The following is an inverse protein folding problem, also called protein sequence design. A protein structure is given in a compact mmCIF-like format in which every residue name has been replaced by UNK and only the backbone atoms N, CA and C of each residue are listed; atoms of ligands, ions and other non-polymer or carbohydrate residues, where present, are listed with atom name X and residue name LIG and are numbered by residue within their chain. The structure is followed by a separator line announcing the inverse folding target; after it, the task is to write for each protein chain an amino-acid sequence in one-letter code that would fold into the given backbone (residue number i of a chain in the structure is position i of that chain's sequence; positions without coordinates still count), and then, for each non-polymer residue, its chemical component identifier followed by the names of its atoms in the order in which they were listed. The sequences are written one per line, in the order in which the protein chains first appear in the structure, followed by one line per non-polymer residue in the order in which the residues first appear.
data_IF_767690147989
#
_entry.id   IF_767690147989
#
_cell.length_a   1.000
_cell.length_b   1.000
_cell.length_c   1.000
_cell.angle_alpha   90.00
_cell.angle_beta   90.00
_cell.angle_gamma   90.00
#
_symmetry.space_group_name_H-M   'P 1'
#
loop_
_entity.id
_entity.type
_entity.pdbx_description
1 polymer ?
#
# COMPACT_ATOMS: atom_id res chain seq x y z
N UNK A 1 -23.49 -4.95 16.18
CA UNK A 1 -22.45 -6.46 16.33
C UNK A 1 -20.91 -6.07 16.27
N UNK A 2 -20.74 -5.97 17.15
CA UNK A 2 -19.36 -5.46 18.05
C UNK A 2 -17.92 -5.83 17.16
N UNK A 3 -17.36 -5.13 16.21
CA UNK A 3 -16.44 -6.09 15.33
C UNK A 3 -15.21 -5.27 15.13
N UNK A 4 -13.68 -6.12 15.27
CA UNK A 4 -12.81 -5.60 15.72
C UNK A 4 -11.83 -5.98 14.11
N UNK A 5 -10.65 -5.29 14.34
CA UNK A 5 -10.29 -5.34 12.59
C UNK A 5 -8.44 -4.48 12.99
N UNK A 6 -7.77 -5.53 12.02
CA UNK A 6 -6.00 -5.12 11.81
C UNK A 6 -6.21 -4.41 10.72
N UNK A 7 -5.02 -3.15 10.86
CA UNK A 7 -4.14 -2.14 9.65
C UNK A 7 -4.87 -2.31 8.27
N UNK A 8 -5.25 -3.63 7.62
CA UNK A 8 -5.37 -4.04 6.45
C UNK A 8 -6.65 -3.96 6.20
N UNK A 9 -7.78 -3.61 7.01
CA UNK A 9 -9.43 -3.51 7.15
C UNK A 9 -9.77 -2.51 7.09
N UNK A 10 -9.22 -1.33 7.86
CA UNK A 10 -10.25 -0.05 8.24
C UNK A 10 -10.07 0.58 7.13
N UNK A 11 -9.80 0.56 5.95
CA UNK A 11 -10.19 1.44 4.57
C UNK A 11 -11.62 0.48 4.17
N UNK A 12 -11.70 -0.58 4.13
CA UNK A 12 -12.68 -1.09 3.69
C UNK A 12 -13.88 -0.98 4.51
N UNK A 13 -13.77 -0.74 5.86
CA UNK A 13 -14.71 -0.62 7.05
C UNK A 13 -15.11 0.88 6.90
N UNK A 14 -14.83 1.94 6.58
CA UNK A 14 -15.24 3.25 5.92
C UNK A 14 -16.03 3.09 4.97
N UNK A 15 -15.49 1.96 3.54
CA UNK A 15 -16.24 2.46 2.37
C UNK A 15 -17.83 1.59 2.57
N UNK A 16 -17.53 0.64 3.40
CA UNK A 16 -18.98 -0.46 3.94
C UNK A 16 -19.76 0.58 4.80
N UNK A 17 -19.46 1.65 5.40
CA UNK A 17 -19.89 2.79 6.33
C UNK A 17 -20.25 1.88 7.64
N UNK A 18 -19.12 1.22 8.35
CA UNK A 18 -19.26 -0.08 9.65
C UNK A 18 -18.21 0.58 10.57
N UNK A 19 -17.79 2.28 10.60
CA UNK A 19 -16.89 2.71 11.50
C UNK A 19 -16.65 2.59 12.96
N UNK A 20 -18.52 3.13 12.82
CA UNK A 20 -19.31 3.04 13.99
C UNK A 20 -19.28 2.23 15.18
N UNK A 21 -19.18 0.48 14.12
CA UNK A 21 -19.05 -0.71 14.74
C UNK A 21 -17.28 -1.46 14.98
N UNK A 22 -17.09 -0.45 14.63
CA UNK A 22 -15.32 -0.70 15.10
C UNK A 22 -15.14 -0.27 16.43
N UNK A 23 -14.77 -0.99 17.58
CA UNK A 23 -14.15 -1.16 18.54
C UNK A 23 -13.39 -1.43 19.35
N UNK A 24 -12.20 -1.57 17.96
CA UNK A 24 -10.38 -1.40 18.74
C UNK A 24 -9.51 -1.86 17.57
N UNK A 25 -8.77 -1.13 17.19
CA UNK A 25 -7.30 -1.51 16.77
C UNK A 25 -5.90 -2.36 17.21
N UNK A 26 -4.99 -2.81 16.34
CA UNK A 26 -3.93 -3.46 17.18
C UNK A 26 -2.65 -2.18 17.18
N UNK A 27 -2.72 -1.38 16.40
CA UNK A 27 -1.79 0.14 16.38
C UNK A 27 -2.73 1.13 16.31
N UNK A 28 -2.06 2.11 16.25
CA UNK A 28 -2.20 3.29 16.15
C UNK A 28 -1.62 4.02 14.96
N UNK A 29 -0.97 3.12 14.52
CA UNK A 29 0.02 3.43 13.15
C UNK A 29 -1.16 3.40 12.07
N UNK A 30 -2.36 3.87 11.61
CA UNK A 30 -3.49 3.89 10.98
C UNK A 30 -3.68 4.91 9.69
N UNK A 31 -3.68 4.53 8.69
CA UNK A 31 -3.54 5.85 7.67
C UNK A 31 -5.08 6.62 7.76
N UNK A 32 -6.41 6.08 8.73
CA UNK A 32 -7.51 6.79 7.88
C UNK A 32 -8.04 7.53 9.52
N UNK A 33 -8.01 8.77 8.66
CA UNK A 33 -7.80 10.12 9.99
C UNK A 33 -9.32 9.79 10.35
N UNK A 34 -10.80 8.99 10.03
CA UNK A 34 -11.67 8.55 10.90
C UNK A 34 -11.06 8.10 11.83
N UNK A 35 -10.31 7.36 11.82
CA UNK A 35 -10.26 5.54 12.87
C UNK A 35 -9.30 6.92 13.82
N UNK A 36 -8.47 7.48 13.35
CA UNK A 36 -7.65 8.13 14.45
C UNK A 36 -8.46 9.13 15.64
N UNK A 37 -9.52 9.79 14.39
CA UNK A 37 -10.34 10.72 15.04
C UNK A 37 -11.35 9.58 16.97
N UNK A 38 -11.84 8.42 16.33
CA UNK A 38 -12.42 7.71 17.16
C UNK A 38 -11.50 7.11 18.06
N UNK A 39 -10.19 7.24 17.65
CA UNK A 39 -9.35 6.59 18.77
C UNK A 39 -9.08 7.84 19.55
N UNK A 40 -8.56 9.44 19.36
CA UNK A 40 -9.01 10.59 20.22
C UNK A 40 -9.31 10.63 20.73
N UNK A 41 -10.80 10.63 20.75
CA UNK A 41 -12.20 10.34 21.27
C UNK A 41 -12.56 9.51 22.51
N UNK A 42 -11.82 8.30 22.27
CA UNK A 42 -11.82 7.46 23.37
C UNK A 42 -13.07 6.46 22.98
N UNK A 43 -13.70 6.62 21.44
CA UNK A 43 -14.85 5.56 20.81
C UNK A 43 -14.19 4.45 20.71
N UNK A 44 -12.63 3.84 20.56
CA UNK A 44 -12.35 2.42 20.04
C UNK A 44 -11.03 2.65 20.86
N UNK A 45 -9.71 1.02 21.19
CA UNK A 45 -9.43 1.28 22.11
C UNK A 45 -8.24 0.66 21.02
N UNK A 46 -6.81 0.87 21.14
CA UNK A 46 -5.68 -0.39 21.00
C UNK A 46 -5.89 -0.98 22.07
N UNK A 47 -5.40 -2.48 21.45
CA UNK A 47 -5.78 -3.82 21.74
C UNK A 47 -4.12 -4.55 21.62
N UNK A 48 -3.81 -5.03 22.38
CA UNK A 48 -2.12 -5.87 23.15
C UNK A 48 -2.67 -7.12 21.43
N UNK A 49 -2.47 -7.23 20.85
CA UNK A 49 -2.58 -8.76 19.51
C UNK A 49 -1.63 -9.78 20.58
N UNK A 50 -1.05 -9.36 21.59
CA UNK A 50 -0.25 -10.56 22.00
C UNK A 50 -0.95 -11.37 22.98
N UNK A 51 -2.23 -10.56 23.26
CA UNK A 51 -3.36 -10.49 24.47
C UNK A 51 -4.58 -11.54 23.96
N UNK A 52 -4.75 -12.98 23.52
CA UNK A 52 -5.75 -13.65 23.24
C UNK A 52 -6.93 -13.39 23.74
N UNK A 53 -6.89 -13.25 24.69
CA UNK A 53 -7.98 -13.08 25.65
C UNK A 53 -9.05 -11.37 25.88
N UNK A 54 -8.04 -10.89 25.70
CA UNK A 54 -8.62 -9.48 25.06
C UNK A 54 -9.40 -9.60 23.61
N UNK A 55 -8.93 -10.41 22.77
CA UNK A 55 -9.40 -10.52 21.94
C UNK A 55 -10.90 -11.07 21.76
N UNK A 56 -10.98 -12.00 22.70
CA UNK A 56 -12.08 -13.01 22.54
C UNK A 56 -13.36 -12.20 23.04
N UNK A 57 -13.28 -10.71 23.86
CA UNK A 57 -14.82 -9.97 23.93
C UNK A 57 -15.15 -9.04 23.17
N UNK A 58 -14.71 -9.80 21.70
CA UNK A 58 -15.40 -8.95 20.34
C UNK A 58 -16.02 -10.05 19.54
N UNK A 59 -17.55 -9.65 18.93
CA UNK A 59 -17.82 -10.88 17.91
C UNK A 59 -16.67 -11.47 17.15
N UNK A 60 -15.86 -10.73 16.30
CA UNK A 60 -15.13 -11.30 15.78
C UNK A 60 -13.88 -10.31 15.32
N UNK A 61 -12.67 -11.09 15.27
CA UNK A 61 -11.48 -10.30 14.79
C UNK A 61 -10.59 -11.18 13.78
N UNK A 62 -10.10 -9.89 12.44
CA UNK A 62 -9.44 -10.46 12.05
C UNK A 62 -8.42 -10.25 11.46
N UNK A 63 -7.33 -11.46 11.18
CA UNK A 63 -6.10 -11.86 11.10
C UNK A 63 -5.42 -12.24 10.27
N UNK A 64 -4.13 -11.67 9.87
CA UNK A 64 -3.34 -11.69 8.65
C UNK A 64 -2.73 -13.11 8.75
N UNK A 65 -2.21 -13.86 9.90
CA UNK A 65 -0.81 -14.62 10.35
C UNK A 65 -1.77 -15.33 11.35
N UNK A 66 -2.16 -16.48 10.95
CA UNK A 66 -2.62 -18.28 12.06
C UNK A 66 -1.58 -18.40 13.07
N UNK A 67 -0.30 -18.39 12.86
CA UNK A 67 1.06 -19.09 13.18
C UNK A 67 0.70 -18.79 15.04
N UNK A 68 -0.03 -17.98 15.21
CA UNK A 68 -0.35 -17.46 16.62
C UNK A 68 -1.18 -17.96 17.41
N UNK A 69 -0.71 -18.24 18.72
CA UNK A 69 -2.70 -18.55 19.78
C UNK A 69 -3.33 -17.50 19.11
N UNK A 70 -4.54 -18.11 18.71
CA UNK A 70 -5.79 -17.21 18.30
C UNK A 70 -7.20 -17.60 19.41
N UNK A 71 -7.84 -16.33 19.65
CA UNK A 71 -9.20 -16.78 20.29
C UNK A 71 -10.14 -17.28 19.26
N UNK A 72 -10.97 -18.51 19.70
CA UNK A 72 -11.95 -19.05 18.74
C UNK A 72 -12.42 -18.15 17.91
N UNK A 73 -12.89 -16.72 18.03
CA UNK A 73 -13.49 -15.70 17.19
C UNK A 73 -12.50 -14.92 15.82
N UNK A 74 -11.84 -15.24 15.43
CA UNK A 74 -10.93 -15.24 14.76
C UNK A 74 -11.75 -15.63 12.96
N UNK A 75 -11.26 -14.30 12.23
CA UNK A 75 -11.09 -14.74 10.62
C UNK A 75 -10.34 -14.17 10.03
N UNK A 76 -9.93 -15.05 8.88
CA UNK A 76 -8.61 -15.20 8.62
C UNK A 76 -8.70 -13.62 7.33
N UNK A 77 -8.23 -12.85 7.17
CA UNK A 77 -8.33 -11.87 5.94
C UNK A 77 -6.79 -11.27 5.02
N UNK A 78 -6.78 -11.94 4.08
CA UNK A 78 -5.44 -12.36 3.49
C UNK A 78 -5.50 -11.92 2.21
N UNK A 79 -5.89 -10.43 1.95
CA UNK A 79 -5.58 -10.20 0.63
C UNK A 79 -4.87 -9.76 -0.05
N UNK A 80 -3.21 -10.07 0.75
CA UNK A 80 -1.99 -9.82 0.00
C UNK A 80 -1.30 -11.09 -0.45
N UNK A 81 -2.03 -12.23 -0.24
CA UNK A 81 -2.03 -13.26 -1.17
C UNK A 81 -2.62 -13.45 -2.63
N UNK A 82 -3.28 -12.51 -3.02
CA UNK A 82 -4.03 -12.17 -4.39
C UNK A 82 -2.94 -11.68 -5.16
N UNK A 83 -2.90 -12.32 -6.44
CA UNK A 83 -1.86 -11.43 -7.93
C UNK A 83 -2.28 -10.52 -8.23
N UNK A 84 -3.52 -10.32 -8.59
CA UNK A 84 -4.09 -9.58 -9.37
C UNK A 84 -4.84 -8.20 -8.36
N UNK A 85 -4.88 -6.97 -8.64
CA UNK A 85 -6.01 -5.67 -8.07
C UNK A 85 -7.22 -5.69 -7.75
N UNK A 86 -7.79 -6.45 -8.77
CA UNK A 86 -9.11 -6.84 -8.61
C UNK A 86 -9.71 -7.74 -7.93
N UNK A 87 -9.11 -8.81 -7.91
CA UNK A 87 -8.99 -9.76 -6.92
C UNK A 87 -8.58 -9.72 -5.77
N UNK A 88 -7.72 -8.42 -5.16
CA UNK A 88 -7.26 -8.29 -3.85
C UNK A 88 -8.80 -7.22 -3.83
N UNK A 89 -9.13 -6.49 -4.36
CA UNK A 89 -10.53 -5.24 -3.81
C UNK A 89 -11.45 -6.56 -3.78
N UNK A 90 -11.80 -7.31 -4.24
CA UNK A 90 -12.82 -8.09 -4.00
C UNK A 90 -12.88 -8.61 -2.26
N UNK A 91 -11.67 -9.06 -1.40
CA UNK A 91 -11.63 -8.90 -0.30
C UNK A 91 -13.12 -8.40 0.81
N UNK A 92 -13.31 -6.75 0.41
CA UNK A 92 -14.08 -6.21 0.97
C UNK A 92 -15.51 -6.65 0.80
N UNK A 93 -16.10 -8.03 0.04
CA UNK A 93 -17.32 -8.59 0.01
C UNK A 93 -17.20 -9.70 1.31
N UNK A 94 -15.96 -10.07 1.23
CA UNK A 94 -15.72 -11.42 2.90
C UNK A 94 -16.22 -10.45 3.92
N UNK A 95 -15.75 -9.11 3.77
CA UNK A 95 -16.12 -8.10 5.15
C UNK A 95 -17.86 -8.11 5.05
N UNK A 96 -17.84 -7.89 3.81
CA UNK A 96 -19.42 -7.62 3.73
C UNK A 96 -20.13 -8.98 4.67
N UNK A 97 -19.97 -10.07 4.15
CA UNK A 97 -20.88 -11.12 4.37
C UNK A 97 -20.73 -10.85 6.03
N UNK A 98 -19.85 -11.21 6.67
CA UNK A 98 -19.55 -10.89 8.36
C UNK A 98 -20.06 -9.90 8.38
N UNK A 99 -20.34 -8.65 8.22
CA UNK A 99 -21.56 -7.27 8.99
C UNK A 99 -22.87 -7.35 8.64
N UNK A 100 -23.16 -8.20 7.93
CA UNK A 100 -24.58 -8.28 6.93
C UNK A 100 -24.68 -7.30 6.53
N UNK A 101 -23.56 -6.58 5.74
CA UNK A 101 -23.86 -5.63 4.56
C UNK A 101 -23.12 -5.66 3.19
N UNK A 102 -24.07 -7.07 2.46
CA UNK A 102 -23.31 -7.98 1.30
C UNK A 102 -23.66 -6.74 0.15
N UNK A 103 -24.77 -6.44 0.35
CA UNK A 103 -25.89 -5.16 -0.91
C UNK A 103 -24.37 -3.87 -1.20
N UNK A 104 -24.04 -3.51 0.26
CA UNK A 104 -23.17 -2.16 -0.09
C UNK A 104 -21.82 -2.71 -0.63
N UNK A 105 -21.46 -4.33 0.12
CA UNK A 105 -20.29 -5.04 -0.46
C UNK A 105 -19.70 -4.56 -1.88
N UNK A 106 -21.33 -5.02 -2.19
CA UNK A 106 -21.62 -5.19 -3.47
C UNK A 106 -21.38 -4.03 -5.15
N UNK A 107 -22.23 -3.42 -4.15
CA UNK A 107 -22.20 -1.99 -4.79
C UNK A 107 -20.64 -1.30 -4.82
N UNK A 108 -19.90 -1.35 -3.85
CA UNK A 108 -18.73 -0.90 -3.30
C UNK A 108 -17.65 -1.40 -4.92
N UNK A 109 -17.48 -2.83 -4.45
CA UNK A 109 -16.51 -3.71 -5.29
C UNK A 109 -16.97 -3.62 -6.54
N UNK A 110 -18.45 -3.62 -7.22
CA UNK A 110 -18.66 -3.06 -8.70
C UNK A 110 -18.58 -2.16 -8.94
N UNK A 111 -19.02 -0.87 -8.33
CA UNK A 111 -18.16 0.73 -8.63
C UNK A 111 -16.06 0.87 -8.65
N UNK A 112 -15.46 -0.24 -7.88
CA UNK A 112 -14.41 0.02 -7.71
C UNK A 112 -13.72 -1.19 -9.42
N UNK A 113 -14.60 -1.94 -9.45
CA UNK A 113 -14.76 -2.40 -10.95
C UNK A 113 -14.37 -1.98 -12.38
N UNK A 114 -15.64 -1.00 -12.16
CA UNK A 114 -15.59 -0.33 -13.52
C UNK A 114 -15.03 0.91 -13.74
N UNK A 115 -14.68 1.09 -12.66
CA UNK A 115 -13.45 2.29 -12.49
C UNK A 115 -12.04 1.91 -12.88
N UNK A 116 -11.57 0.83 -12.45
CA UNK A 116 -10.38 0.06 -12.56
C UNK A 116 -10.37 -0.39 -14.33
N UNK A 117 -11.69 -0.74 -14.97
CA UNK A 117 -11.64 -1.48 -15.93
C UNK A 117 -11.53 -0.28 -16.98
N UNK A 118 -12.39 1.02 -16.41
CA UNK A 118 -12.50 2.20 -17.15
C UNK A 118 -10.93 2.58 -17.55
N UNK A 119 -10.31 2.77 -16.59
CA UNK A 119 -8.43 3.31 -16.74
C UNK A 119 -7.79 2.04 -17.95
N UNK A 120 -8.03 0.53 -17.39
CA UNK A 120 -7.30 -0.26 -17.75
C UNK A 120 -7.65 -0.44 -19.54
N UNK A 121 -9.11 0.02 -19.88
CA UNK A 121 -9.62 0.16 -21.24
C UNK A 121 -8.80 1.55 -21.98
N UNK A 122 -8.22 2.39 -21.31
CA UNK A 122 -8.00 3.58 -22.21
C UNK A 122 -6.31 3.15 -22.69
N UNK A 123 -5.67 2.12 -22.16
CA UNK A 123 -4.40 2.36 -22.22
C UNK A 123 -4.47 0.77 -23.25
N UNK A 124 -5.67 0.13 -23.55
CA UNK A 124 -6.01 -1.08 -24.73
C UNK A 124 -5.56 0.23 -26.03
N UNK A 125 -4.50 -0.57 -26.97
CA UNK A 125 -4.19 0.14 -28.10
C UNK A 125 -3.25 1.61 -28.19
N UNK A 126 -3.13 1.29 -27.19
CA UNK A 126 -1.68 2.53 -26.78
C UNK A 126 -0.69 1.95 -27.82
N UNK A 127 -0.10 2.19 -28.64
CA UNK A 127 1.05 1.57 -29.56
C UNK A 127 2.39 2.79 -29.47
N UNK A 128 2.22 3.58 -28.88
CA UNK A 128 3.28 5.02 -28.27
C UNK A 128 4.39 4.20 -27.25
N UNK A 129 4.92 4.97 -26.25
CA UNK A 129 5.92 5.34 -25.77
C UNK A 129 5.54 4.76 -24.60
N UNK A 130 5.88 3.56 -24.06
CA UNK A 130 5.07 2.78 -22.51
C UNK A 130 6.58 3.29 -21.67
N UNK A 131 6.38 4.24 -20.33
CA UNK A 131 7.12 4.59 -19.67
C UNK A 131 7.19 3.13 -18.50
N UNK A 132 8.25 2.98 -18.20
CA UNK A 132 9.28 1.96 -17.29
C UNK A 132 8.93 3.03 -16.21
N UNK A 133 8.43 2.12 -14.68
CA UNK A 133 8.01 2.50 -13.64
C UNK A 133 8.58 1.73 -12.43
N UNK A 134 9.56 2.38 -12.00
CA UNK A 134 10.00 1.46 -10.78
C UNK A 134 9.30 1.79 -9.25
N UNK A 135 8.74 0.62 -8.84
CA UNK A 135 8.37 0.51 -7.45
C UNK A 135 9.51 0.30 -6.20
N UNK A 136 9.86 0.83 -5.55
CA UNK A 136 10.72 1.01 -4.73
C UNK A 136 11.11 1.32 -2.98
N UNK A 137 11.27 0.50 -2.40
CA UNK A 137 10.94 1.40 -1.08
C UNK A 137 12.72 1.14 -0.44
N UNK A 138 12.75 1.44 0.68
CA UNK A 138 14.03 2.21 1.44
C UNK A 138 14.18 2.30 2.76
N UNK A 139 14.78 0.96 3.29
CA UNK A 139 15.25 0.29 4.81
C UNK A 139 16.12 0.51 5.38
N UNK A 140 16.65 0.94 6.22
CA UNK A 140 18.39 0.86 6.80
C UNK A 140 19.38 0.72 5.80
N UNK A 141 19.52 1.58 5.18
CA UNK A 141 20.59 1.85 3.88
C UNK A 141 20.26 0.93 2.70
N UNK A 142 19.35 0.08 2.98
CA UNK A 142 19.02 -0.48 1.81
C UNK A 142 17.94 0.02 0.38
N UNK A 143 18.25 0.20 -0.50
CA UNK A 143 16.77 0.25 -1.77
C UNK A 143 16.31 -1.47 -2.20
N UNK A 144 15.06 -1.35 -2.39
CA UNK A 144 14.46 -2.97 -2.98
C UNK A 144 13.75 -2.24 -3.45
N UNK A 145 13.74 -2.97 -4.94
CA UNK A 145 12.42 -3.12 -6.21
C UNK A 145 11.63 -3.75 -5.72
N UNK A 146 10.12 -3.52 -5.39
CA UNK A 146 8.94 -4.36 -5.69
C UNK A 146 8.86 -5.91 -6.34
N UNK A 147 8.87 -6.79 -5.64
CA UNK A 147 8.15 -8.02 -6.08
C UNK A 147 6.55 -8.45 -6.94
N UNK A 148 5.83 -8.07 -5.58
CA UNK A 148 4.33 -8.17 -5.59
C UNK A 148 3.69 -7.73 -7.13
N UNK A 149 3.39 -8.86 -7.35
CA UNK A 149 2.42 -9.09 -8.66
C UNK A 149 1.68 -7.74 -9.02
N UNK A 150 0.94 -7.98 -7.90
CA UNK A 150 0.12 -6.55 -8.06
C UNK A 150 0.11 -5.52 -8.04
N UNK A 151 1.18 -5.14 -7.65
CA UNK A 151 2.08 -3.73 -8.29
C UNK A 151 2.35 -3.73 -9.53
N UNK A 152 3.10 -5.16 -9.83
CA UNK A 152 3.53 -4.98 -11.27
C UNK A 152 2.21 -5.16 -12.00
N UNK A 153 1.27 -5.48 -12.03
CA UNK A 153 -0.20 -5.55 -12.77
C UNK A 153 -0.52 -3.94 -12.72
N UNK A 154 -0.71 -3.53 -11.77
CA UNK A 154 -1.12 -1.58 -11.88
C UNK A 154 -0.29 -0.72 -12.54
N UNK A 155 1.22 -1.22 -13.10
CA UNK A 155 1.98 -0.39 -13.89
C UNK A 155 1.46 -0.83 -15.65
N UNK A 156 1.54 -2.25 -15.82
CA UNK A 156 0.79 -3.03 -16.78
C UNK A 156 -0.44 -2.27 -17.33
N UNK A 157 -1.30 -2.74 -16.43
CA UNK A 157 -3.03 -2.39 -16.72
C UNK A 157 -3.26 -0.49 -16.87
N UNK A 158 -1.87 0.39 -16.23
CA UNK A 158 -1.73 1.90 -16.41
C UNK A 158 -0.98 1.73 -18.15
N UNK A 159 -0.71 0.88 -18.53
CA UNK A 159 -0.08 0.97 -19.83
C UNK A 159 1.80 1.32 -19.62
N UNK A 160 2.30 1.34 -18.52
CA UNK A 160 3.88 1.51 -18.72
C UNK A 160 4.33 -0.17 -18.34
N UNK A 161 5.65 -0.35 -18.58
CA UNK A 161 6.51 -1.72 -18.18
C UNK A 161 7.12 -1.01 -16.83
N UNK A 162 7.37 -2.68 -16.49
CA UNK A 162 8.00 -2.41 -14.94
C UNK A 162 9.64 -2.57 -15.74
N UNK A 163 10.30 -2.23 -14.44
CA UNK A 163 12.37 -2.59 -14.61
C UNK A 163 12.30 -3.21 -14.79
N UNK A 164 13.27 -3.46 -15.88
CA UNK A 164 13.67 -4.44 -16.70
C UNK A 164 14.15 -5.84 -15.95
N UNK A 165 13.22 -7.08 -16.43
CA UNK A 165 13.42 -8.34 -15.99
C UNK A 165 14.65 -8.92 -15.97
N UNK A 166 15.78 -8.51 -16.81
CA UNK A 166 16.86 -9.01 -16.85
C UNK A 166 17.71 -8.15 -15.28
N UNK A 167 17.24 -7.40 -14.80
CA UNK A 167 17.55 -7.46 -13.32
C UNK A 167 17.44 -7.93 -12.20
N UNK A 168 18.20 -9.13 -12.02
CA UNK A 168 18.11 -10.55 -11.18
C UNK A 168 18.28 -9.65 -9.81
N UNK A 169 19.05 -8.71 -9.41
CA UNK A 169 19.52 -7.70 -7.83
C UNK A 169 17.96 -7.11 -7.58
N UNK A 170 17.49 -7.51 -6.73
CA UNK A 170 16.41 -6.29 -6.06
C UNK A 170 16.62 -5.52 -4.77
N UNK A 171 17.75 -6.26 -4.15
CA UNK A 171 18.49 -4.99 -3.04
C UNK A 171 19.28 -4.47 -3.52
N UNK A 172 19.77 -3.20 -3.04
CA UNK A 172 21.10 -2.28 -3.44
C UNK A 172 21.44 -1.42 -1.86
N UNK A 173 22.43 -1.93 -1.78
CA UNK A 173 23.24 -1.18 -0.45
C UNK A 173 23.60 -0.10 -0.22
N UNK A 174 23.53 0.79 -0.16
CA UNK A 174 23.97 2.16 -0.71
C UNK A 174 25.51 2.55 0.23
N UNK A 175 25.67 1.62 1.00
CA UNK A 175 27.23 1.80 1.90
C UNK A 175 28.03 0.84 0.52
N UNK A 176 27.43 0.11 -0.12
CA UNK A 176 28.67 -0.72 -1.60
C UNK A 176 28.52 0.30 -2.70
N UNK A 177 29.96 0.80 -3.04
CA UNK A 177 29.90 1.29 -4.15
C UNK A 177 29.47 0.94 -5.29
N UNK A 178 29.16 -0.77 -5.42
CA UNK A 178 29.32 -1.37 -6.41
C UNK A 178 27.61 -1.48 -6.44
N UNK A 179 26.99 -1.27 -5.49
CA UNK A 179 25.77 -1.47 -5.72
C UNK A 179 24.75 0.02 -5.66
N UNK A 180 25.21 0.59 -5.40
CA UNK A 180 25.01 2.06 -5.48
C UNK A 180 25.04 2.74 -7.04
N UNK A 181 26.28 2.39 -7.85
CA UNK A 181 26.41 2.50 -8.93
C UNK A 181 25.35 1.84 -10.18
N UNK A 182 25.04 0.70 -9.12
CA UNK A 182 23.75 -0.29 -10.32
C UNK A 182 22.73 0.36 -9.62
N UNK A 183 22.81 0.68 -9.18
CA UNK A 183 21.32 1.32 -8.30
C UNK A 183 20.73 2.79 -9.64
N UNK A 184 21.91 3.26 -9.60
CA UNK A 184 22.06 4.35 -10.22
C UNK A 184 21.71 4.45 -11.75
N UNK A 185 22.35 3.62 -12.43
CA UNK A 185 22.66 3.49 -14.03
C UNK A 185 21.12 2.87 -14.21
N UNK A 186 20.41 1.72 -13.21
CA UNK A 186 19.03 1.64 -13.35
C UNK A 186 18.26 2.75 -13.24
N UNK A 187 18.39 3.40 -12.39
CA UNK A 187 17.58 4.76 -12.39
C UNK A 187 17.52 5.99 -13.22
N UNK A 188 18.59 5.97 -13.77
CA UNK A 188 18.56 6.47 -15.40
C UNK A 188 18.00 6.18 -16.64
N UNK A 189 17.41 4.20 -16.53
CA UNK A 189 16.44 4.26 -17.56
C UNK A 189 15.00 4.21 -17.03
N UNK A 190 14.86 4.57 -15.54
CA UNK A 190 13.57 4.58 -15.36
C UNK A 190 12.64 5.91 -15.38
N UNK A 191 11.59 5.61 -15.86
CA UNK A 191 10.66 7.31 -16.42
C UNK A 191 9.64 7.78 -15.04
N UNK A 192 9.47 6.70 -14.41
CA UNK A 192 8.69 7.15 -13.22
C UNK A 192 9.00 5.80 -11.75
N UNK A 193 9.19 7.17 -11.05
CA UNK A 193 9.54 6.04 -9.59
C UNK A 193 8.27 6.48 -8.68
N UNK A 194 7.77 4.95 -8.07
CA UNK A 194 6.68 4.83 -6.83
C UNK A 194 7.77 4.79 -5.71
N UNK A 195 7.88 5.64 -4.93
CA UNK A 195 9.05 5.26 -3.71
C UNK A 195 7.96 5.24 -2.65
N UNK A 196 8.02 4.02 -2.06
CA UNK A 196 6.98 3.26 -1.03
C UNK A 196 7.61 3.35 0.26
N UNK A 197 8.83 3.46 0.63
CA UNK A 197 9.39 3.91 1.58
C UNK A 197 8.71 4.09 2.96
N UNK A 198 8.13 3.66 3.77
CA UNK A 198 7.53 3.51 5.38
C UNK A 198 8.46 4.75 5.71
N UNK A 199 7.53 5.59 6.49
CA UNK A 199 8.31 7.07 7.27
C UNK A 199 6.96 7.46 8.16
N UNK A 200 7.75 7.68 9.26
CA UNK A 200 7.08 8.23 10.76
C UNK A 200 6.84 9.64 10.11
N UNK A 201 7.37 10.43 9.85
CA UNK A 201 6.80 11.51 9.07
C UNK A 201 7.22 11.71 7.28
N UNK A 202 6.21 11.50 7.29
CA UNK A 202 5.52 11.46 5.82
C UNK A 202 5.37 12.88 5.07
N UNK A 203 5.32 13.99 5.78
CA UNK A 203 5.30 15.41 5.86
C UNK A 203 6.57 15.90 5.62
N UNK A 204 7.45 15.64 5.79
CA UNK A 204 8.92 16.20 5.61
C UNK A 204 9.56 15.50 4.49
N UNK A 205 9.32 14.00 4.50
CA UNK A 205 9.44 13.73 3.08
C UNK A 205 9.27 13.78 2.30
N UNK A 206 10.27 14.50 1.42
CA UNK A 206 9.94 15.20 0.02
C UNK A 206 11.23 14.39 -0.98
N UNK A 207 11.06 15.00 -2.48
CA UNK A 207 12.25 14.33 -2.92
C UNK A 207 13.48 14.48 -2.55
N UNK A 208 13.95 15.79 -1.67
CA UNK A 208 15.27 16.21 -0.71
C UNK A 208 15.75 14.74 -0.45
N UNK A 209 14.74 14.44 0.24
CA UNK A 209 15.10 12.96 1.22
C UNK A 209 15.27 11.62 0.11
N UNK A 210 14.34 11.31 -0.80
CA UNK A 210 14.60 10.79 -1.42
C UNK A 210 16.18 10.64 -2.24
N UNK A 211 16.58 11.85 -2.77
CA UNK A 211 17.79 11.94 -3.22
C UNK A 211 18.99 11.63 -2.17
N UNK A 212 19.14 12.42 -1.00
CA UNK A 212 19.59 11.33 -0.24
C UNK A 212 19.71 10.11 0.29
N UNK A 213 19.03 9.87 0.24
CA UNK A 213 18.35 7.97 0.65
C UNK A 213 19.10 6.79 -1.03
N UNK A 214 19.21 7.79 -1.86
CA UNK A 214 19.59 6.93 -3.06
C UNK A 214 21.51 8.10 -2.85
N UNK A 215 21.90 8.52 -2.20
CA UNK A 215 23.25 8.77 -2.31
C UNK A 215 23.70 9.39 -3.74
N UNK A 216 23.14 10.15 -4.17
CA UNK A 216 23.45 10.90 -5.73
C UNK A 216 23.65 12.00 -5.61
N UNK A 217 25.13 12.76 -6.34
CA UNK A 217 25.54 13.97 -6.43
C UNK A 217 25.06 14.73 -7.50
N UNK A 218 25.22 13.73 -8.55
CA UNK A 218 24.97 13.57 -10.01
C UNK A 218 23.81 12.98 -10.49
N UNK A 219 22.29 13.85 -10.22
CA UNK A 219 21.44 12.97 -11.06
C UNK A 219 20.65 13.89 -12.21
N UNK A 220 21.43 14.07 -13.21
CA UNK A 220 21.20 14.37 -14.61
C UNK A 220 20.63 14.28 -15.25
N UNK A 221 20.98 12.43 -15.33
CA UNK A 221 20.04 11.26 -16.25
C UNK A 221 18.43 10.78 -15.85
N UNK A 222 18.38 12.04 -14.40
CA UNK A 222 17.02 10.79 -13.57
C UNK A 222 15.85 12.00 -14.36
N UNK A 223 15.56 11.13 -15.49
CA UNK A 223 14.27 11.59 -16.53
C UNK A 223 13.17 11.84 -15.57
N UNK A 224 13.10 11.28 -14.41
CA UNK A 224 11.82 11.05 -13.49
C UNK A 224 11.58 12.29 -12.66
N UNK A 225 12.84 12.95 -12.70
CA UNK A 225 12.96 14.17 -11.88
C UNK A 225 12.45 15.12 -12.53
N UNK A 226 12.97 15.35 -13.89
CA UNK A 226 12.78 16.55 -14.39
C UNK A 226 11.51 16.37 -15.12
N UNK A 227 10.76 15.07 -14.96
CA UNK A 227 9.61 15.26 -15.95
C UNK A 227 8.59 15.33 -14.61
N UNK A 228 9.02 15.61 -13.23
CA UNK A 228 7.92 15.70 -11.67
C UNK A 228 7.37 14.00 -11.48
N UNK A 229 7.86 13.23 -12.30
CA UNK A 229 7.47 11.92 -12.15
C UNK A 229 7.98 10.99 -10.73
N UNK A 230 8.36 11.77 -9.54
CA UNK A 230 9.04 11.00 -8.39
C UNK A 230 7.56 11.03 -7.49
N UNK A 231 6.71 9.66 -7.23
CA UNK A 231 5.62 9.60 -6.77
C UNK A 231 5.67 9.13 -5.02
N UNK A 232 5.14 9.65 -4.61
CA UNK A 232 5.07 8.86 -3.22
C UNK A 232 4.00 7.99 -3.18
N UNK A 233 3.79 6.39 -2.36
CA UNK A 233 2.91 5.41 -2.78
C UNK A 233 1.86 5.83 -1.49
N UNK A 234 2.31 6.76 -0.26
CA UNK A 234 1.50 6.96 0.80
C UNK A 234 1.08 7.98 1.31
N UNK A 235 0.54 8.72 -0.07
CA UNK A 235 0.02 10.06 -0.35
C UNK A 235 -1.19 10.75 0.31
N UNK A 236 -1.93 9.55 1.33
CA UNK A 236 -2.94 9.93 2.57
C UNK A 236 -2.39 9.97 3.61
N UNK A 237 -0.85 9.85 3.91
CA UNK A 237 -0.51 10.17 5.19
C UNK A 237 -0.51 11.86 5.26
N UNK A 238 -1.00 12.08 6.52
CA UNK A 238 -1.44 14.00 7.18
C UNK A 238 -0.69 14.89 5.99
N UNK A 239 -1.25 15.86 5.67
CA UNK A 239 -0.99 17.55 5.05
C UNK A 239 -0.03 17.22 3.93
N UNK A 240 -0.32 16.34 3.06
CA UNK A 240 0.36 16.25 1.57
C UNK A 240 -0.12 18.19 0.82
N UNK A 241 0.84 18.79 1.03
CA UNK A 241 1.51 19.80 -0.01
C UNK A 241 2.73 19.25 -1.03
N UNK A 242 3.08 18.12 -0.59
CA UNK A 242 3.96 17.65 -1.31
C UNK A 242 3.72 16.53 -2.51
N UNK A 243 3.93 17.20 -3.68
CA UNK A 243 4.45 16.41 -5.45
C UNK A 243 2.90 16.18 -5.89
N UNK A 244 2.82 17.59 -7.01
CA UNK A 244 2.03 17.02 -7.77
C UNK A 244 2.20 16.00 -8.74
#
# INVERSE_FOLDING_TARGET
MSIFFFYCILFNMQLLGLLGSLKGITSDSVASQCVLKLYEAGEIEVIDKSEPQQLAKFAAHFITYTDQPQACNFASFVPYGEDNPLQRAEWIKFLGVFANVESRANQVYDAVTQSYQCLTNRTKGRTSFKPTVAWMQYENGIWSFTKETYKLKYVEDAGGENVDDSINKITYNISSPDDLDQLHAILCTVDVVIDETYTSDAVNYNSSTFLQNINVEDHSCFVFLSNQSLWRYDKRIQNSTALG
#
